data_IF_620642369504
#
_entry.id   IF_620642369504
#
_cell.length_a   1.000
_cell.length_b   1.000
_cell.length_c   1.000
_cell.angle_alpha   90.00
_cell.angle_beta   90.00
_cell.angle_gamma   90.00
#
_symmetry.space_group_name_H-M   'P 1'
#
loop_
_entity.id
_entity.type
_entity.pdbx_description
1 polymer ?
#
# COMPACT_ATOMS: atom_id res chain seq x y z
N UNK A 1 -24.48 0.20 3.37
CA UNK A 1 -22.74 0.41 3.21
C UNK A 1 -22.35 -0.32 1.81
N UNK A 2 -21.65 0.54 1.14
CA UNK A 2 -21.01 0.51 0.11
C UNK A 2 -19.88 -0.95 0.12
N UNK A 3 -20.14 -2.20 -0.14
CA UNK A 3 -19.74 -3.42 -0.26
C UNK A 3 -18.60 -2.80 -0.27
N UNK A 4 -17.06 -3.11 0.64
CA UNK A 4 -15.81 -2.64 0.80
C UNK A 4 -15.02 -4.38 0.44
N UNK A 5 -14.70 -4.60 -0.62
CA UNK A 5 -13.51 -5.44 -1.02
C UNK A 5 -12.40 -5.85 -0.43
N UNK A 6 -12.52 -6.35 0.90
CA UNK A 6 -11.36 -6.71 1.60
C UNK A 6 -10.72 -7.19 1.09
N UNK A 7 -11.13 -9.25 0.46
CA UNK A 7 -10.22 -9.93 -0.13
C UNK A 7 -9.35 -9.53 -0.91
N UNK A 8 -9.99 -8.64 -2.06
CA UNK A 8 -9.44 -7.74 -3.02
C UNK A 8 -8.35 -6.73 -2.55
N UNK A 9 -8.57 -5.84 -1.82
CA UNK A 9 -7.53 -5.55 -1.19
C UNK A 9 -6.64 -5.74 -0.56
N UNK A 10 -6.45 -6.92 0.72
CA UNK A 10 -5.25 -7.41 0.69
C UNK A 10 -4.39 -8.04 -0.22
N UNK A 11 -5.10 -8.81 -1.13
CA UNK A 11 -4.32 -9.40 -2.33
C UNK A 11 -3.63 -8.45 -2.90
N UNK A 12 -4.47 -7.25 -3.41
CA UNK A 12 -3.84 -6.17 -4.19
C UNK A 12 -2.75 -5.74 -3.72
N UNK A 13 -2.44 -5.03 -2.16
CA UNK A 13 -1.82 -4.50 -1.35
C UNK A 13 -0.47 -5.40 -0.89
N UNK A 14 -0.49 -6.88 -0.84
CA UNK A 14 0.48 -7.70 -0.99
C UNK A 14 1.32 -8.10 -2.20
N UNK A 15 0.38 -7.88 -3.37
CA UNK A 15 0.93 -7.75 -4.54
C UNK A 15 2.33 -6.84 -4.49
N UNK A 16 1.37 -5.59 -4.39
CA UNK A 16 2.19 -4.47 -4.43
C UNK A 16 3.45 -4.58 -3.60
N UNK A 17 3.51 -4.88 -2.53
CA UNK A 17 4.18 -5.04 -1.64
C UNK A 17 5.46 -5.63 -2.22
N UNK A 18 5.12 -6.93 -2.94
CA UNK A 18 6.64 -7.89 -3.39
C UNK A 18 6.76 -7.51 -4.58
N UNK A 19 6.00 -6.63 -5.26
CA UNK A 19 6.73 -6.10 -6.27
C UNK A 19 8.01 -4.94 -5.83
N UNK A 20 7.55 -4.25 -5.07
CA UNK A 20 8.48 -3.32 -4.69
C UNK A 20 9.68 -4.13 -3.60
N UNK A 21 9.94 -5.05 -2.94
CA UNK A 21 10.77 -5.89 -2.52
C UNK A 21 11.33 -6.25 -3.44
N UNK A 22 10.85 -6.94 -4.58
CA UNK A 22 11.78 -7.76 -5.48
C UNK A 22 11.96 -6.87 -6.37
N UNK A 23 11.78 -5.78 -7.20
CA UNK A 23 12.56 -4.30 -7.27
C UNK A 23 14.03 -4.07 -7.00
N UNK A 24 13.89 -3.98 -5.98
CA UNK A 24 15.14 -3.74 -5.45
C UNK A 24 15.95 -4.54 -4.85
N UNK A 25 15.34 -6.08 -4.79
CA UNK A 25 16.11 -7.07 -4.57
C UNK A 25 17.28 -7.73 -5.77
N UNK A 26 16.75 -7.14 -6.67
CA UNK A 26 17.40 -7.66 -8.35
C UNK A 26 18.04 -6.69 -8.73
N UNK A 27 17.88 -5.12 -7.93
CA UNK A 27 18.43 -3.92 -8.68
C UNK A 27 17.90 -3.66 -9.35
N UNK A 28 16.72 -3.67 -10.66
CA UNK A 28 15.93 -3.72 -11.98
C UNK A 28 14.91 -2.47 -11.29
N UNK A 29 14.92 -1.66 -10.64
CA UNK A 29 13.88 -0.98 -9.82
C UNK A 29 13.14 0.02 -11.24
N UNK A 30 13.76 0.53 -12.30
CA UNK A 30 13.72 0.98 -13.42
C UNK A 30 12.88 0.02 -14.41
N UNK A 31 13.37 -0.83 -14.94
CA UNK A 31 12.38 -2.11 -15.59
C UNK A 31 11.01 -2.62 -14.95
N UNK A 32 10.78 -2.26 -13.72
CA UNK A 32 9.30 -3.08 -13.26
C UNK A 32 8.24 -1.61 -12.84
N UNK A 33 7.27 -2.10 -13.34
CA UNK A 33 5.60 -1.35 -13.38
C UNK A 33 5.42 -1.06 -11.98
N UNK A 34 5.66 -0.18 -10.95
CA UNK A 34 5.58 -0.21 -9.43
C UNK A 34 4.60 1.01 -9.36
N UNK A 35 3.84 1.30 -10.76
CA UNK A 35 2.65 2.39 -10.63
C UNK A 35 1.32 1.57 -9.99
N UNK A 36 1.41 0.37 -10.40
CA UNK A 36 -0.40 -0.01 -10.06
C UNK A 36 -0.90 0.01 -8.68
N UNK A 37 -0.22 0.26 -8.04
CA UNK A 37 -0.97 1.05 -7.24
C UNK A 37 -2.26 1.84 -6.78
N UNK A 38 -1.26 3.01 -8.32
CA UNK A 38 -2.39 4.37 -8.18
C UNK A 38 -3.66 4.19 -8.59
N UNK A 39 -3.81 2.68 -9.21
CA UNK A 39 -5.42 2.57 -8.76
C UNK A 39 -6.03 1.93 -8.31
N UNK A 40 -5.37 2.00 -7.11
CA UNK A 40 -6.23 1.11 -5.98
C UNK A 40 -7.51 2.20 -5.15
N UNK A 41 -8.55 1.13 -5.09
CA UNK A 41 -10.09 1.74 -5.49
C UNK A 41 -10.24 1.55 -3.47
N UNK A 42 -9.34 1.31 -2.69
CA UNK A 42 -9.52 0.67 -1.28
C UNK A 42 -9.75 2.24 -0.56
N UNK A 43 -9.33 3.48 -1.44
CA UNK A 43 -9.58 4.88 -0.94
C UNK A 43 -11.13 5.19 -1.15
N UNK A 44 -11.91 5.25 -2.09
CA UNK A 44 -13.00 5.57 -2.21
C UNK A 44 -14.25 4.98 -1.65
N UNK A 45 -13.57 3.67 -0.55
CA UNK A 45 -14.06 2.80 -0.78
C UNK A 45 -14.31 3.13 0.92
N UNK A 46 -12.97 3.69 1.50
CA UNK A 46 -13.21 4.25 3.03
C UNK A 46 -13.80 5.37 2.90
N UNK A 47 -14.03 6.35 2.28
CA UNK A 47 -14.44 7.33 2.24
C UNK A 47 -15.87 7.62 2.50
N UNK A 48 -16.66 6.25 1.90
CA UNK A 48 -17.76 5.82 1.94
C UNK A 48 -17.88 5.62 3.46
N UNK A 49 -17.47 4.94 4.33
CA UNK A 49 -17.23 4.34 5.26
C UNK A 49 -17.50 5.04 6.97
N UNK A 50 -17.43 6.28 6.24
CA UNK A 50 -17.03 7.60 7.53
C UNK A 50 -17.71 6.97 8.94
N UNK A 51 -17.52 7.16 10.10
CA UNK A 51 -17.37 6.92 11.16
C UNK A 51 -16.72 6.39 13.03
N UNK A 52 -16.58 5.31 12.48
CA UNK A 52 -15.76 4.59 13.23
C UNK A 52 -13.87 4.90 13.67
N UNK A 53 -13.67 4.90 15.10
CA UNK A 53 -12.35 5.13 15.30
C UNK A 53 -11.08 4.59 14.49
N UNK A 54 -11.82 3.25 14.36
CA UNK A 54 -10.74 2.05 13.46
C UNK A 54 -10.75 2.17 11.92
N UNK A 55 -11.98 2.33 11.58
CA UNK A 55 -11.73 3.53 9.96
C UNK A 55 -10.61 4.86 9.85
N UNK A 56 -10.53 5.22 10.80
CA UNK A 56 -9.54 6.51 11.20
C UNK A 56 -8.35 5.93 10.68
N UNK A 57 -8.24 5.06 11.95
CA UNK A 57 -7.06 4.59 11.34
C UNK A 57 -6.19 3.85 10.28
N UNK A 58 -7.82 2.86 9.68
CA UNK A 58 -7.25 2.25 8.44
C UNK A 58 -6.95 3.16 7.03
N UNK A 59 -7.61 4.62 7.37
CA UNK A 59 -7.61 5.41 6.25
C UNK A 59 -5.72 6.18 6.25
N UNK A 60 -5.23 6.48 7.66
CA UNK A 60 -3.96 7.13 8.16
C UNK A 60 -2.80 5.75 7.46
N UNK A 61 -3.07 4.50 8.09
CA UNK A 61 -2.21 3.44 7.25
C UNK A 61 -2.32 3.38 5.74
N UNK A 62 -3.27 4.08 5.08
CA UNK A 62 -3.64 3.50 3.92
C UNK A 62 -2.92 4.47 3.14
N UNK A 63 -3.05 5.69 3.70
CA UNK A 63 -2.75 7.04 2.99
C UNK A 63 -1.11 6.94 3.33
N UNK A 64 -0.35 6.64 4.74
CA UNK A 64 1.00 6.07 4.37
C UNK A 64 1.60 4.95 3.79
N UNK A 65 1.09 3.84 3.34
CA UNK A 65 1.62 3.28 2.35
C UNK A 65 1.62 3.59 0.74
N UNK A 66 0.23 4.59 0.37
CA UNK A 66 0.54 4.82 -1.02
C UNK A 66 1.29 6.36 -0.98
N UNK A 67 2.29 7.20 -0.12
CA UNK A 67 2.71 8.23 0.15
C UNK A 67 3.88 7.30 -0.20
N UNK A 68 4.39 6.53 0.68
CA UNK A 68 5.84 5.89 0.56
C UNK A 68 5.87 5.26 -0.90
N UNK A 69 4.82 4.54 -1.09
CA UNK A 69 4.86 3.90 -2.41
C UNK A 69 5.41 4.84 -4.18
N UNK A 70 4.86 6.01 -3.89
CA UNK A 70 4.91 7.06 -4.91
C UNK A 70 6.15 7.82 -4.24
N UNK A 71 6.85 7.95 -2.94
CA UNK A 71 8.04 8.53 -3.20
C UNK A 71 9.22 7.36 -3.50
N UNK A 72 8.89 6.08 -3.32
CA UNK A 72 9.85 5.00 -3.80
C UNK A 72 10.12 5.15 -5.22
N UNK A 73 8.85 5.32 -6.34
CA UNK A 73 8.58 5.60 -7.67
C UNK A 73 9.39 6.69 -8.22
N UNK A 74 8.56 7.47 -7.36
CA UNK A 74 10.02 8.90 -7.86
C UNK A 74 11.49 9.38 -7.54
N UNK A 75 11.67 8.66 -6.45
CA UNK A 75 12.99 8.88 -6.39
C UNK A 75 14.04 7.50 -7.50
N UNK A 76 13.14 6.62 -7.32
CA UNK A 76 13.95 5.19 -8.70
C UNK A 76 13.86 6.01 -9.81
N UNK A 77 12.65 6.91 -10.30
CA UNK A 77 12.80 7.73 -11.40
C UNK A 77 13.47 8.48 -11.87
N UNK A 78 14.25 9.22 -10.82
CA UNK A 78 14.96 10.55 -10.83
C UNK A 78 16.77 9.53 -10.50
N UNK A 79 16.72 8.56 -10.75
CA UNK A 79 18.15 7.98 -10.20
C UNK A 79 18.90 7.34 -8.61
N UNK A 80 18.00 7.65 -7.81
CA UNK A 80 18.07 7.95 -6.56
C UNK A 80 17.52 6.43 -5.88
N UNK A 81 17.98 5.28 -6.73
CA UNK A 81 17.55 3.93 -5.80
C UNK A 81 18.17 3.69 -4.65
N UNK A 82 18.86 4.31 -4.32
CA UNK A 82 19.77 3.85 -2.94
C UNK A 82 18.83 4.74 -1.67
N UNK A 83 18.16 6.09 -1.86
CA UNK A 83 17.51 6.38 -1.67
C UNK A 83 16.41 6.00 -0.53
N UNK A 84 15.46 5.52 -1.68
CA UNK A 84 14.30 4.63 -1.95
C UNK A 84 14.25 3.30 -1.17
N UNK A 85 15.72 2.40 -1.42
CA UNK A 85 15.85 1.23 -0.97
C UNK A 85 15.51 1.66 0.83
N UNK A 86 15.83 2.95 1.19
CA UNK A 86 15.72 3.09 3.11
C UNK A 86 14.21 3.15 3.07
N UNK A 87 13.46 3.07 2.08
CA UNK A 87 11.99 3.58 2.23
C UNK A 87 11.25 2.20 2.20
N UNK A 88 11.86 1.08 1.81
CA UNK A 88 11.03 -0.37 2.07
C UNK A 88 11.10 -1.03 3.08
N UNK A 89 11.23 -0.57 4.05
CA UNK A 89 11.45 -1.32 5.59
C UNK A 89 10.05 -0.76 5.92
N UNK A 90 9.61 0.98 5.85
CA UNK A 90 8.66 1.48 6.08
C UNK A 90 7.35 0.83 5.24
N UNK A 91 7.34 0.98 3.80
CA UNK A 91 6.38 0.35 2.93
C UNK A 91 6.12 -0.80 3.53
N UNK A 92 6.85 -1.99 3.87
CA UNK A 92 6.73 -3.19 4.21
C UNK A 92 5.77 -3.47 5.69
N UNK A 93 6.26 -2.12 6.34
CA UNK A 93 5.43 -2.25 7.61
C UNK A 93 4.18 -1.81 7.39
N UNK A 94 4.50 -0.64 6.56
CA UNK A 94 2.57 -0.26 6.17
C UNK A 94 1.69 -1.30 5.64
N UNK A 95 2.21 -1.70 5.05
CA UNK A 95 1.76 -2.62 4.03
C UNK A 95 0.95 -4.11 5.02
N UNK A 96 1.96 -4.58 5.89
CA UNK A 96 1.63 -5.33 7.10
C UNK A 96 0.25 -4.67 7.73
N UNK A 97 0.75 -3.61 8.69
CA UNK A 97 -0.48 -2.92 9.50
C UNK A 97 -1.91 -3.03 8.74
N UNK A 98 -1.94 -2.36 7.18
CA UNK A 98 -3.04 -2.35 6.62
C UNK A 98 -4.01 -3.63 6.41
N UNK A 99 -3.09 -4.49 6.42
CA UNK A 99 -3.73 -5.95 6.03
C UNK A 99 -3.99 -6.57 7.28
N UNK A 100 -3.40 -6.29 8.25
CA UNK A 100 -4.15 -7.06 9.45
C UNK A 100 -4.66 -6.02 10.16
N UNK A 101 -5.45 -4.83 9.80
CA UNK A 101 -6.76 -3.87 9.79
C UNK A 101 -7.88 -4.43 9.26
N UNK A 102 -7.17 -4.47 7.53
CA UNK A 102 -8.37 -4.89 6.65
C UNK A 102 -8.72 -6.40 7.28
N UNK A 103 -8.37 -7.51 7.82
CA UNK A 103 -8.15 -8.82 8.40
C UNK A 103 -9.29 -8.72 9.70
N UNK A 104 -8.73 -7.96 10.19
CA UNK A 104 -9.99 -7.20 11.61
C UNK A 104 -11.06 -7.00 11.20
N UNK A 105 -11.38 -5.81 9.81
CA UNK A 105 -12.96 -5.59 9.60
C UNK A 105 -13.71 -6.61 9.14
N UNK A 106 -12.54 -7.76 8.28
CA UNK A 106 -13.45 -9.14 7.44
C UNK A 106 -14.12 -9.83 9.22
N UNK A 107 -13.53 -9.96 10.13
CA UNK A 107 -14.38 -10.22 11.66
C UNK A 107 -15.31 -9.98 12.09
N UNK A 108 -15.96 -8.96 11.81
CA UNK A 108 -17.32 -7.96 12.17
C UNK A 108 -17.97 -8.07 10.43
N UNK A 109 -17.72 -9.11 9.47
CA UNK A 109 -18.72 -9.14 8.77
C UNK A 109 -19.83 -10.22 8.69
#
# INVERSE_FOLDING_TARGET
MTHIDIDGAIRSHNYWRRQFINAFAGGDYADMPLSEHRGCTLAAALHNATGAADVRQLVAIHDRFHWLANEIVDLSNNGLGNAADLLLPELNEASHQLVVQLDKLREYR
#
